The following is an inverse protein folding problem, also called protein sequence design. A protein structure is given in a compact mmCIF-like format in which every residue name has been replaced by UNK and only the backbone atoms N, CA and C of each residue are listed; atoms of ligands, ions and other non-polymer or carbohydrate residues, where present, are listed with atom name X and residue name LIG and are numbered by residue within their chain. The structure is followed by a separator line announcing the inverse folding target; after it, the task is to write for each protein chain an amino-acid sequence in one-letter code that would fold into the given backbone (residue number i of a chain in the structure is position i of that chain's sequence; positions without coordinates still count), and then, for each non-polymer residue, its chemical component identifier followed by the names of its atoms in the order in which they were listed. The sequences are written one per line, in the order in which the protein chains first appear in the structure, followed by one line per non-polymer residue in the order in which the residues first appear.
data_IF_468440389702
#
_entry.id   IF_468440389702
#
_cell.length_a   1.000
_cell.length_b   1.000
_cell.length_c   1.000
_cell.angle_alpha   90.00
_cell.angle_beta   90.00
_cell.angle_gamma   90.00
#
_symmetry.space_group_name_H-M   'P 1'
#
loop_
_entity.id
_entity.type
_entity.pdbx_description
1 polymer ?
#
# COMPACT_ATOMS: atom_id res chain seq x y z
N UNK A 1 -50.49 -81.59 -51.36
CA UNK A 1 -49.75 -81.31 -50.52
C UNK A 1 -49.41 -80.11 -50.64
N UNK A 2 -49.29 -79.35 -51.79
CA UNK A 2 -48.61 -78.09 -52.24
C UNK A 2 -49.63 -76.85 -51.50
N UNK A 3 -50.85 -77.26 -51.35
CA UNK A 3 -51.86 -76.11 -50.84
C UNK A 3 -51.54 -75.47 -49.29
N UNK A 4 -51.24 -76.69 -48.55
CA UNK A 4 -50.71 -76.54 -47.38
C UNK A 4 -49.07 -76.29 -46.95
N UNK A 5 -48.68 -76.00 -47.67
CA UNK A 5 -46.47 -75.61 -48.28
C UNK A 5 -47.13 -74.23 -48.11
N UNK A 6 -47.91 -73.56 -49.09
CA UNK A 6 -48.19 -72.60 -49.49
C UNK A 6 -48.93 -71.58 -48.10
N UNK A 7 -49.76 -72.19 -48.12
CA UNK A 7 -50.50 -71.78 -46.61
C UNK A 7 -49.48 -71.63 -44.92
N UNK A 8 -48.49 -72.24 -45.20
CA UNK A 8 -47.60 -72.14 -44.35
C UNK A 8 -46.32 -71.19 -44.51
N UNK A 9 -45.95 -70.91 -46.10
CA UNK A 9 -44.93 -69.75 -46.65
C UNK A 9 -45.38 -68.21 -46.15
N UNK A 10 -46.99 -68.15 -46.29
CA UNK A 10 -48.08 -67.23 -46.59
C UNK A 10 -48.17 -67.02 -44.90
N UNK A 11 -48.22 -67.64 -44.20
CA UNK A 11 -48.44 -67.55 -42.81
C UNK A 11 -46.66 -66.99 -41.98
N UNK A 12 -45.73 -67.33 -42.48
CA UNK A 12 -44.39 -66.74 -42.46
C UNK A 12 -43.58 -65.97 -42.58
N UNK A 13 -44.18 -65.28 -43.80
CA UNK A 13 -43.89 -64.11 -44.22
C UNK A 13 -45.07 -63.18 -43.69
N UNK A 14 -46.01 -63.06 -43.34
CA UNK A 14 -46.78 -62.40 -42.24
C UNK A 14 -46.25 -62.21 -41.12
N UNK A 15 -45.71 -62.79 -40.43
CA UNK A 15 -44.88 -63.07 -39.37
C UNK A 15 -43.45 -62.12 -39.34
N UNK A 16 -42.79 -62.55 -40.57
CA UNK A 16 -42.02 -61.93 -40.76
C UNK A 16 -42.15 -60.11 -41.34
N UNK A 17 -43.00 -60.23 -41.34
CA UNK A 17 -43.26 -58.66 -41.96
C UNK A 17 -43.68 -58.10 -40.83
N UNK A 18 -44.70 -58.39 -39.67
CA UNK A 18 -45.07 -58.02 -38.52
C UNK A 18 -43.79 -57.59 -37.64
N UNK A 19 -43.06 -58.97 -37.66
CA UNK A 19 -41.43 -58.36 -36.88
C UNK A 19 -40.81 -57.31 -37.21
N UNK A 20 -40.86 -56.91 -38.46
CA UNK A 20 -40.02 -56.01 -39.46
C UNK A 20 -40.42 -54.50 -38.93
N UNK A 21 -42.34 -54.47 -39.10
CA UNK A 21 -42.82 -53.50 -38.78
C UNK A 21 -42.97 -52.98 -37.13
N UNK A 22 -42.55 -53.87 -36.27
CA UNK A 22 -42.59 -53.45 -35.01
C UNK A 22 -40.83 -53.31 -34.71
N UNK A 23 -39.72 -53.42 -35.71
CA UNK A 23 -38.74 -53.26 -35.38
C UNK A 23 -38.34 -51.87 -35.86
N UNK A 24 -39.00 -51.55 -37.36
CA UNK A 24 -39.23 -50.40 -37.63
C UNK A 24 -39.81 -48.93 -37.05
N UNK A 25 -40.64 -49.57 -36.19
CA UNK A 25 -41.08 -48.57 -34.97
C UNK A 25 -40.27 -48.05 -33.58
N UNK A 26 -39.44 -49.12 -33.68
CA UNK A 26 -38.69 -49.27 -32.05
C UNK A 26 -37.41 -48.61 -32.93
N UNK A 27 -37.06 -48.46 -33.75
CA UNK A 27 -35.82 -48.30 -34.93
C UNK A 27 -36.26 -46.46 -34.55
N UNK A 28 -37.31 -45.87 -35.09
CA UNK A 28 -37.89 -44.80 -35.60
C UNK A 28 -37.99 -44.09 -34.03
N UNK A 29 -38.54 -44.80 -32.96
CA UNK A 29 -38.31 -43.92 -31.87
C UNK A 29 -37.30 -44.23 -31.11
N UNK A 30 -36.02 -44.92 -31.35
CA UNK A 30 -34.83 -44.67 -30.89
C UNK A 30 -34.22 -43.45 -31.36
N UNK A 31 -34.46 -43.45 -32.82
CA UNK A 31 -33.84 -42.45 -33.57
C UNK A 31 -34.17 -41.22 -33.10
N UNK A 32 -35.72 -40.79 -32.57
CA UNK A 32 -36.23 -39.86 -32.47
C UNK A 32 -35.56 -39.15 -30.60
N UNK A 33 -35.17 -40.42 -30.01
CA UNK A 33 -34.47 -39.65 -28.61
C UNK A 33 -33.44 -39.92 -29.28
N UNK A 34 -32.45 -39.99 -29.97
CA UNK A 34 -31.24 -39.49 -30.70
C UNK A 34 -31.30 -38.17 -31.01
N UNK A 35 -31.81 -37.81 -31.94
CA UNK A 35 -32.11 -36.97 -32.50
C UNK A 35 -32.28 -35.70 -31.13
N UNK A 36 -32.90 -35.79 -30.34
CA UNK A 36 -33.40 -35.21 -29.02
C UNK A 36 -32.80 -34.65 -28.16
N UNK A 37 -31.41 -36.24 -28.03
CA UNK A 37 -30.54 -36.21 -27.40
C UNK A 37 -29.30 -35.12 -27.96
N UNK A 38 -29.06 -35.25 -29.12
CA UNK A 38 -27.87 -34.24 -29.85
C UNK A 38 -28.84 -32.99 -30.13
N UNK A 39 -29.59 -32.69 -30.46
CA UNK A 39 -29.99 -31.09 -30.12
C UNK A 39 -29.77 -30.58 -28.55
N UNK A 40 -29.69 -31.30 -27.31
CA UNK A 40 -29.63 -30.97 -26.29
C UNK A 40 -28.10 -30.68 -25.71
N UNK A 41 -27.07 -31.57 -26.69
CA UNK A 41 -25.62 -31.52 -26.57
C UNK A 41 -25.02 -30.59 -26.94
N UNK A 42 -26.00 -30.24 -28.57
CA UNK A 42 -25.32 -28.74 -29.07
C UNK A 42 -25.40 -27.58 -28.47
N UNK A 43 -26.60 -27.57 -27.75
CA UNK A 43 -27.43 -26.56 -27.08
C UNK A 43 -25.94 -26.09 -26.26
N UNK A 44 -25.84 -27.34 -25.15
CA UNK A 44 -25.32 -27.34 -24.22
C UNK A 44 -23.46 -26.72 -24.71
N UNK A 45 -23.39 -27.31 -25.81
CA UNK A 45 -21.85 -27.07 -26.05
C UNK A 45 -21.78 -25.70 -26.60
N UNK A 46 -22.62 -24.98 -27.15
CA UNK A 46 -23.12 -23.00 -27.61
C UNK A 46 -22.73 -22.63 -26.32
N UNK A 47 -23.56 -22.60 -25.29
CA UNK A 47 -23.16 -22.18 -23.91
C UNK A 47 -22.18 -21.94 -23.35
N UNK A 48 -21.70 -23.58 -23.10
CA UNK A 48 -20.11 -23.77 -22.34
C UNK A 48 -18.81 -23.00 -23.43
N UNK A 49 -19.13 -22.61 -24.55
CA UNK A 49 -18.15 -22.44 -25.38
C UNK A 49 -18.00 -21.02 -25.18
N UNK A 50 -19.10 -20.39 -25.02
CA UNK A 50 -19.59 -18.88 -24.57
C UNK A 50 -19.26 -18.70 -23.18
N UNK A 51 -19.34 -19.70 -22.28
CA UNK A 51 -18.63 -19.04 -20.96
C UNK A 51 -17.37 -19.64 -20.75
N UNK A 52 -16.31 -20.01 -21.52
CA UNK A 52 -15.52 -20.59 -21.63
C UNK A 52 -14.65 -19.05 -22.21
N UNK A 53 -15.48 -18.78 -23.37
CA UNK A 53 -14.70 -17.35 -24.06
C UNK A 53 -14.51 -16.49 -22.92
N UNK A 54 -16.01 -15.96 -22.10
CA UNK A 54 -15.94 -14.97 -21.27
C UNK A 54 -15.16 -15.14 -20.27
N UNK A 55 -14.84 -16.44 -19.81
CA UNK A 55 -13.60 -16.64 -18.47
C UNK A 55 -12.26 -16.28 -18.56
N UNK A 56 -11.84 -16.51 -20.51
CA UNK A 56 -10.47 -16.18 -20.71
C UNK A 56 -10.19 -14.95 -20.89
N UNK A 57 -11.52 -14.35 -21.05
CA UNK A 57 -11.94 -12.45 -21.36
C UNK A 57 -11.28 -12.16 -19.71
N UNK A 58 -11.77 -12.54 -18.90
CA UNK A 58 -12.07 -12.35 -17.56
C UNK A 58 -10.45 -12.39 -16.95
N UNK A 59 -9.88 -13.87 -17.40
CA UNK A 59 -8.73 -13.66 -16.62
C UNK A 59 -7.45 -13.22 -17.45
N UNK A 60 -7.94 -12.99 -18.65
CA UNK A 60 -6.71 -12.05 -19.54
C UNK A 60 -6.74 -10.46 -18.81
N UNK A 61 -7.64 -10.04 -18.98
CA UNK A 61 -7.97 -8.76 -17.88
C UNK A 61 -7.27 -8.69 -16.73
N UNK A 62 -7.28 -9.70 -15.83
CA UNK A 62 -6.89 -9.68 -14.66
C UNK A 62 -5.54 -10.39 -14.53
N UNK A 63 -4.65 -10.74 -15.20
CA UNK A 63 -3.54 -11.25 -15.56
C UNK A 63 -2.68 -9.50 -16.35
N UNK A 64 -3.50 -8.79 -17.07
CA UNK A 64 -3.05 -7.40 -17.51
C UNK A 64 -2.93 -6.54 -16.28
N UNK A 65 -4.08 -6.62 -15.53
CA UNK A 65 -3.91 -5.81 -14.32
C UNK A 65 -3.00 -5.96 -13.17
N UNK A 66 -2.80 -6.95 -13.27
CA UNK A 66 -1.84 -7.71 -11.90
C UNK A 66 -0.21 -7.51 -12.55
N UNK A 67 -0.41 -7.59 -13.55
CA UNK A 67 1.19 -7.25 -14.75
C UNK A 67 1.52 -5.59 -14.31
N UNK A 68 0.33 -4.61 -14.77
CA UNK A 68 0.73 -2.93 -14.29
C UNK A 68 0.75 -3.04 -12.59
N UNK A 69 -0.22 -3.26 -11.97
CA UNK A 69 0.51 -3.29 -10.22
C UNK A 69 1.56 -4.11 -10.11
N UNK A 70 1.92 -5.14 -10.82
CA UNK A 70 3.43 -5.26 -10.14
C UNK A 70 4.75 -4.03 -10.83
N UNK A 71 4.47 -3.68 -11.88
CA UNK A 71 5.51 -2.57 -12.68
C UNK A 71 5.27 -1.41 -12.03
N UNK A 72 3.72 -1.30 -11.45
CA UNK A 72 4.08 0.23 -10.73
C UNK A 72 4.64 -0.04 -9.28
N UNK A 73 4.53 -1.24 -8.70
CA UNK A 73 5.40 -1.77 -7.38
C UNK A 73 6.58 -1.23 -7.62
N UNK A 74 7.61 -2.27 -8.46
CA UNK A 74 8.65 -2.58 -8.94
C UNK A 74 9.36 -1.18 -9.11
N UNK A 75 8.54 0.31 -9.60
CA UNK A 75 9.06 1.30 -9.77
C UNK A 75 9.43 2.34 -8.97
N UNK A 76 7.90 1.98 -7.69
CA UNK A 76 7.78 2.65 -6.11
C UNK A 76 9.07 2.31 -5.62
N UNK A 77 9.20 0.74 -5.77
CA UNK A 77 10.58 0.30 -4.79
C UNK A 77 12.00 1.02 -4.94
N UNK A 78 11.98 1.11 -6.35
CA UNK A 78 13.00 1.35 -6.95
C UNK A 78 13.60 3.02 -6.40
N UNK A 79 12.38 3.63 -6.49
CA UNK A 79 12.40 5.10 -6.20
C UNK A 79 12.70 5.13 -4.81
N UNK A 80 11.83 4.36 -4.15
CA UNK A 80 12.21 4.21 -2.52
C UNK A 80 13.69 3.99 -2.24
N UNK A 81 14.72 3.06 -3.14
CA UNK A 81 15.65 2.22 -3.37
C UNK A 81 16.26 3.56 -2.56
N UNK A 82 16.16 4.67 -4.18
CA UNK A 82 17.02 6.07 -4.36
C UNK A 82 17.23 7.16 -3.31
N UNK A 83 15.78 7.25 -2.62
CA UNK A 83 15.55 8.31 -1.48
C UNK A 83 16.26 7.45 -0.44
N UNK A 84 16.61 6.19 -0.28
CA UNK A 84 17.14 5.49 0.89
C UNK A 84 18.52 5.73 0.82
N UNK A 85 19.31 5.35 -0.18
CA UNK A 85 20.39 5.74 -0.87
C UNK A 85 21.12 7.54 -0.17
N UNK A 86 20.20 8.52 -0.85
CA UNK A 86 20.24 9.64 -0.10
C UNK A 86 20.61 10.12 1.13
N UNK A 87 19.61 9.51 1.30
CA UNK A 87 19.08 9.78 3.08
C UNK A 87 20.25 9.11 3.67
N UNK A 88 20.97 8.34 3.68
CA UNK A 88 22.22 7.60 4.14
C UNK A 88 22.92 8.05 4.12
N UNK A 89 23.23 9.02 2.93
CA UNK A 89 24.54 9.91 2.71
C UNK A 89 24.60 11.45 3.20
N UNK A 90 23.08 11.91 3.35
CA UNK A 90 22.87 13.43 4.76
C UNK A 90 23.13 12.68 5.32
N UNK A 91 22.60 11.88 6.37
CA UNK A 91 23.44 11.38 7.73
C UNK A 91 24.57 11.35 7.94
N UNK A 92 25.09 10.38 6.75
CA UNK A 92 26.86 10.35 7.34
C UNK A 92 27.30 11.68 7.04
N UNK A 93 27.02 12.93 6.22
CA UNK A 93 27.34 14.17 6.45
C UNK A 93 27.35 15.17 7.52
N UNK A 94 26.26 14.72 7.84
CA UNK A 94 25.46 15.68 9.32
C UNK A 94 26.48 15.16 10.60
N UNK A 95 26.52 14.30 10.46
CA UNK A 95 27.40 13.12 11.20
C UNK A 95 28.51 13.67 11.30
N UNK A 96 29.36 13.99 10.29
CA UNK A 96 30.68 14.47 10.11
C UNK A 96 30.62 15.82 10.79
N UNK A 97 29.51 16.56 9.95
CA UNK A 97 29.05 18.12 10.75
C UNK A 97 28.85 18.40 11.99
N UNK A 98 28.35 17.58 12.83
CA UNK A 98 27.79 17.45 14.35
C UNK A 98 29.20 16.80 15.13
N UNK A 99 30.15 15.93 14.70
CA UNK A 99 31.66 15.64 15.44
C UNK A 99 32.32 16.96 15.29
N UNK A 100 32.24 17.64 14.17
CA UNK A 100 33.24 18.56 13.99
C UNK A 100 32.94 19.86 14.68
N UNK A 101 31.56 20.27 15.47
CA UNK A 101 30.87 20.76 16.22
C UNK A 101 31.56 20.74 17.83
N UNK A 102 31.07 19.35 17.89
CA UNK A 102 31.43 18.61 19.43
C UNK A 102 33.03 19.17 19.47
N UNK A 103 33.83 18.66 18.90
CA UNK A 103 35.31 18.92 18.97
C UNK A 103 34.93 20.81 19.07
N UNK A 104 34.52 21.58 18.06
CA UNK A 104 34.39 22.63 18.62
C UNK A 104 34.38 23.36 19.88
N UNK A 105 33.04 22.54 20.48
CA UNK A 105 32.33 23.29 21.72
C UNK A 105 33.22 22.54 23.28
N UNK A 106 34.22 21.65 22.80
CA UNK A 106 35.05 20.91 23.75
C UNK A 106 36.11 22.18 23.90
N UNK A 107 37.08 22.60 22.39
CA UNK A 107 37.46 23.60 22.78
C UNK A 107 37.40 24.93 23.40
N UNK A 108 36.07 25.05 22.98
CA UNK A 108 35.32 26.66 24.02
C UNK A 108 35.55 26.08 25.83
N UNK A 109 34.95 25.26 25.99
CA UNK A 109 35.28 24.65 27.43
C UNK A 109 36.05 24.67 28.13
N UNK A 110 37.38 24.46 27.29
CA UNK A 110 39.13 24.70 27.70
C UNK A 110 39.05 26.43 28.05
N UNK A 111 38.76 26.66 26.64
CA UNK A 111 39.18 28.27 26.93
C UNK A 111 38.27 28.96 28.03
N UNK A 112 36.99 28.81 28.07
CA UNK A 112 36.51 29.31 28.86
C UNK A 112 36.98 28.90 30.35
N UNK A 113 37.44 27.91 30.65
CA UNK A 113 37.94 26.92 32.05
C UNK A 113 38.81 28.30 32.42
N UNK A 114 40.11 28.10 31.42
CA UNK A 114 41.40 28.72 31.54
C UNK A 114 40.84 30.10 31.87
N UNK A 115 39.74 30.86 31.26
CA UNK A 115 39.63 32.17 31.31
C UNK A 115 38.89 32.34 32.71
N UNK A 116 38.36 31.48 33.55
CA UNK A 116 37.24 31.97 34.02
C UNK A 116 38.46 31.60 35.95
N UNK A 117 39.66 30.82 35.62
CA UNK A 117 40.70 30.82 36.14
C UNK A 117 41.44 31.87 36.43
N UNK A 118 41.94 32.73 34.91
CA UNK A 118 42.34 33.59 35.28
C UNK A 118 41.97 35.04 35.88
N UNK A 119 40.68 35.05 35.43
CA UNK A 119 39.53 36.14 36.22
C UNK A 119 39.91 35.95 37.78
N UNK A 120 39.58 35.00 38.54
CA UNK A 120 39.65 34.33 39.63
C UNK A 120 41.28 34.58 40.15
N UNK A 121 42.23 34.58 39.63
CA UNK A 121 43.51 35.07 40.30
C UNK A 121 43.52 36.41 39.91
N UNK A 122 43.02 37.53 39.21
CA UNK A 122 43.12 38.42 39.20
C UNK A 122 42.58 39.66 40.06
N UNK A 123 40.96 38.32 40.81
CA UNK A 123 40.40 39.32 41.67
C UNK A 123 41.15 38.71 42.79
N UNK A 124 41.57 37.56 43.28
CA UNK A 124 42.34 37.35 44.36
C UNK A 124 43.91 38.09 44.37
N UNK A 125 44.36 38.79 43.64
CA UNK A 125 45.64 39.92 43.48
C UNK A 125 44.83 41.19 43.56
N UNK A 126 44.08 41.72 42.92
CA UNK A 126 43.46 42.98 43.36
C UNK A 126 42.56 43.76 44.63
N UNK A 127 42.91 42.32 45.78
CA UNK A 127 42.26 42.32 46.98
C UNK A 127 43.54 42.91 48.16
N UNK A 128 44.50 42.97 47.81
CA UNK A 128 46.27 43.32 47.36
C UNK A 128 46.47 44.58 47.83
N UNK A 129 45.43 45.59 46.92
CA UNK A 129 45.82 47.28 46.74
C UNK A 129 45.12 47.83 47.44
N UNK A 130 43.50 47.39 47.57
CA UNK A 130 42.44 48.36 47.74
C UNK A 130 42.29 48.05 49.04
N UNK A 131 41.46 49.32 50.38
CA UNK A 131 40.85 49.12 51.16
C UNK A 131 39.42 48.59 51.07
N UNK A 132 39.12 47.32 51.18
CA UNK A 132 37.24 46.81 50.74
C UNK A 132 36.56 47.72 50.72
N UNK A 133 36.16 48.87 49.89
CA UNK A 133 34.73 49.66 50.22
C UNK A 133 34.59 49.20 48.50
N UNK A 134 34.98 49.49 47.44
CA UNK A 134 34.40 49.40 46.30
C UNK A 134 34.36 48.70 45.10
N UNK A 135 34.38 47.03 45.45
CA UNK A 135 34.90 46.07 44.57
C UNK A 135 34.19 44.96 45.22
N UNK A 136 32.35 45.48 45.68
CA UNK A 136 31.32 44.60 45.53
C UNK A 136 30.80 44.72 44.12
N UNK A 137 31.96 44.03 43.30
CA UNK A 137 31.42 42.91 41.87
C UNK A 137 30.32 41.92 42.37
N UNK A 138 29.41 41.95 43.28
CA UNK A 138 28.38 41.01 42.73
C UNK A 138 28.33 40.37 41.38
N UNK A 139 29.03 39.52 41.28
CA UNK A 139 28.52 38.49 40.16
C UNK A 139 27.46 38.16 40.43
N UNK A 140 26.42 39.15 39.59
CA UNK A 140 25.17 38.34 39.84
C UNK A 140 24.72 37.00 38.99
N UNK A 141 24.94 36.12 40.05
CA UNK A 141 24.26 35.02 40.17
C UNK A 141 23.05 35.07 39.72
N UNK A 142 22.19 35.64 39.81
CA UNK A 142 20.77 36.34 38.93
C UNK A 142 20.74 36.00 37.92
N UNK A 143 21.79 36.95 36.78
CA UNK A 143 21.51 36.64 35.65
C UNK A 143 21.89 35.34 34.89
N UNK A 144 22.75 34.72 35.52
CA UNK A 144 22.81 33.23 35.07
C UNK A 144 22.06 32.72 35.22
N UNK A 145 21.06 32.91 36.35
CA UNK A 145 19.40 31.89 36.46
C UNK A 145 18.39 32.38 35.10
N UNK A 146 18.13 33.53 34.68
CA UNK A 146 17.87 34.02 33.84
C UNK A 146 18.01 33.70 32.23
N UNK A 147 19.21 33.45 31.93
CA UNK A 147 20.18 33.17 30.99
C UNK A 147 20.00 31.17 30.88
N UNK A 148 20.03 30.61 31.71
CA UNK A 148 19.77 29.04 31.83
C UNK A 148 18.17 29.22 31.82
N UNK A 149 17.46 29.84 32.17
CA UNK A 149 15.67 29.65 31.80
C UNK A 149 15.65 29.98 30.63
N UNK A 150 16.11 30.69 29.92
CA UNK A 150 15.98 31.11 28.44
C UNK A 150 16.65 30.23 28.16
N UNK A 151 17.34 29.37 27.86
CA UNK A 151 18.20 28.55 27.24
C UNK A 151 17.57 27.29 27.76
N UNK A 152 16.85 27.14 28.59
CA UNK A 152 15.94 26.03 28.83
C UNK A 152 14.31 25.93 28.43
N UNK A 153 13.84 27.37 27.59
CA UNK A 153 12.75 27.75 26.82
C UNK A 153 13.40 27.22 25.90
N UNK A 154 13.96 27.73 25.39
CA UNK A 154 14.80 27.55 23.64
C UNK A 154 14.97 25.98 23.57
N UNK A 155 15.37 25.17 24.04
CA UNK A 155 15.12 23.86 24.37
C UNK A 155 14.12 22.75 24.01
N UNK A 156 13.26 24.01 24.95
CA UNK A 156 11.75 22.94 25.06
C UNK A 156 10.91 23.80 24.02
N UNK A 157 10.95 24.74 23.28
CA UNK A 157 10.48 25.12 21.89
C UNK A 157 11.30 23.73 20.76
N UNK A 158 12.58 23.61 20.63
CA UNK A 158 12.78 22.78 19.70
C UNK A 158 12.33 21.60 19.69
N UNK A 159 12.52 20.71 20.97
CA UNK A 159 11.40 19.58 21.11
C UNK A 159 9.83 19.66 20.62
N UNK A 160 9.64 20.86 20.64
CA UNK A 160 7.76 20.76 21.06
C UNK A 160 7.69 21.35 19.39
N UNK A 161 8.61 21.78 18.45
CA UNK A 161 8.54 21.85 17.20
C UNK A 161 8.41 20.42 16.73
N UNK A 162 9.35 19.60 16.97
CA UNK A 162 9.49 18.16 16.39
C UNK A 162 8.08 17.04 16.77
N UNK A 163 7.37 17.20 17.64
CA UNK A 163 6.46 16.48 17.89
C UNK A 163 5.21 17.04 17.62
N UNK A 164 4.78 18.11 16.69
CA UNK A 164 3.40 18.53 16.05
C UNK A 164 3.92 17.13 14.89
N UNK A 165 2.83 16.24 14.65
CA UNK A 165 2.62 15.87 13.09
C UNK A 165 1.56 16.89 12.19
N UNK A 166 2.23 18.21 11.84
CA UNK A 166 1.09 19.02 11.06
C UNK A 166 1.80 20.34 10.72
N UNK A 167 2.26 20.57 9.79
CA UNK A 167 2.60 21.85 9.51
C UNK A 167 3.87 22.78 9.86
N UNK A 168 4.72 22.81 9.62
CA UNK A 168 5.94 23.57 9.29
C UNK A 168 5.58 24.79 8.49
N UNK A 169 5.63 26.36 9.39
CA UNK A 169 5.14 27.58 8.19
C UNK A 169 5.99 27.26 7.00
N UNK A 170 6.69 27.05 5.78
CA UNK A 170 7.42 26.65 4.99
C UNK A 170 7.78 28.75 4.70
N UNK A 171 9.09 28.79 4.83
CA UNK A 171 9.79 30.04 4.75
C UNK A 171 9.22 30.36 3.00
N UNK A 172 8.68 32.00 3.35
CA UNK A 172 8.60 32.36 2.01
C UNK A 172 9.87 32.51 1.43
N UNK A 173 10.24 31.54 0.18
CA UNK A 173 11.34 31.78 -0.08
C UNK A 173 11.31 32.41 -1.59
N UNK A 174 11.56 33.82 -1.64
CA UNK A 174 11.76 34.81 -2.39
C UNK A 174 12.92 34.65 -3.08
N UNK A 175 12.59 33.95 -4.73
CA UNK A 175 13.58 34.59 -5.73
C UNK A 175 14.18 33.10 -6.43
N UNK A 176 14.19 32.73 -7.40
CA UNK A 176 14.64 32.52 -8.84
C UNK A 176 15.77 31.57 -8.36
N UNK A 177 16.03 31.15 -9.58
CA UNK A 177 16.72 30.09 -10.16
C UNK A 177 16.95 28.71 -9.35
N UNK A 178 15.94 27.53 -10.43
CA UNK A 178 16.49 26.23 -10.40
C UNK A 178 15.11 25.50 -10.76
N UNK A 179 14.00 25.70 -12.02
CA UNK A 179 13.19 24.64 -12.49
C UNK A 179 13.15 25.49 -14.01
N UNK A 180 13.74 25.49 -14.66
CA UNK A 180 13.76 24.40 -15.50
C UNK A 180 14.50 23.36 -16.38
N UNK A 181 13.25 22.48 -16.77
CA UNK A 181 13.16 20.86 -16.97
C UNK A 181 12.18 20.35 -16.33
N UNK A 182 11.05 20.68 -16.19
CA UNK A 182 9.44 19.35 -16.18
C UNK A 182 8.75 20.16 -17.29
N UNK A 183 8.79 20.19 -18.71
CA UNK A 183 7.66 20.14 -19.63
C UNK A 183 6.28 19.20 -19.30
N UNK A 184 5.57 19.70 -18.85
CA UNK A 184 4.43 18.78 -18.71
C UNK A 184 4.24 18.42 -20.09
N UNK A 185 3.22 16.86 -20.18
CA UNK A 185 2.08 17.50 -21.34
C UNK A 185 0.69 16.85 -20.31
N UNK A 186 -0.20 18.01 -20.34
CA UNK A 186 -1.29 18.46 -20.19
C UNK A 186 -1.97 17.22 -20.74
N UNK A 187 -3.21 16.64 -20.14
CA UNK A 187 -4.61 16.47 -20.83
C UNK A 187 -5.22 15.02 -20.39
N UNK A 188 -5.50 15.29 -18.76
CA UNK A 188 -6.70 13.98 -18.24
C UNK A 188 -8.24 14.27 -18.94
N UNK A 189 -8.46 13.64 -19.68
CA UNK A 189 -9.86 13.65 -20.24
C UNK A 189 -10.72 13.31 -19.01
N UNK A 190 -11.60 13.79 -18.20
CA UNK A 190 -12.26 13.33 -17.59
C UNK A 190 -13.16 11.56 -18.22
N UNK A 191 -13.06 10.52 -17.46
CA UNK A 191 -14.40 10.02 -17.76
C UNK A 191 -14.55 8.83 -16.40
N UNK A 192 -15.64 9.59 -15.38
CA UNK A 192 -16.64 8.55 -15.01
C UNK A 192 -16.76 7.13 -15.03
N UNK A 193 -16.56 6.36 -14.76
CA UNK A 193 -16.68 5.14 -15.03
C UNK A 193 -16.36 4.15 -14.23
N UNK A 194 -16.22 3.90 -12.75
CA UNK A 194 -16.03 3.16 -11.74
C UNK A 194 -17.43 2.13 -11.60
N UNK A 195 -16.97 0.75 -12.10
CA UNK A 195 -18.07 0.18 -11.60
C UNK A 195 -18.13 0.17 -9.80
N UNK A 196 -19.60 0.05 -9.46
CA UNK A 196 -20.00 -0.15 -8.28
C UNK A 196 -19.67 -1.01 -7.42
N UNK A 197 -18.50 -0.84 -6.31
CA UNK A 197 -18.38 -2.11 -5.66
C UNK A 197 -19.35 -2.62 -4.64
N UNK A 198 -19.38 -4.25 -4.11
CA UNK A 198 -20.03 -4.69 -3.88
C UNK A 198 -20.34 -3.93 -2.55
N UNK A 199 -21.69 -4.32 -1.69
CA UNK A 199 -22.31 -3.47 -0.66
C UNK A 199 -21.20 -3.89 0.63
N UNK A 200 -20.38 -4.59 0.61
CA UNK A 200 -19.29 -4.76 1.77
C UNK A 200 -18.02 -3.64 1.25
N UNK A 201 -17.86 -3.17 0.10
CA UNK A 201 -16.32 -2.65 0.27
C UNK A 201 -17.06 -1.28 0.57
N UNK A 202 -17.98 -0.67 0.22
CA UNK A 202 -18.45 0.08 0.24
C UNK A 202 -19.07 0.71 2.14
N UNK A 203 -19.06 0.07 2.65
CA UNK A 203 -19.29 0.11 4.28
C UNK A 203 -17.66 0.16 4.54
N UNK A 204 -16.78 -0.54 4.31
CA UNK A 204 -15.33 -0.65 4.71
C UNK A 204 -14.78 1.24 4.44
N UNK A 205 -14.73 1.68 3.43
CA UNK A 205 -14.98 2.87 2.95
C UNK A 205 -15.11 3.98 4.16
N UNK A 206 -16.71 3.47 4.64
CA UNK A 206 -17.20 4.55 5.42
C UNK A 206 -16.15 4.33 6.99
N UNK A 207 -15.78 3.61 7.39
CA UNK A 207 -15.55 3.13 8.79
C UNK A 207 -13.90 3.47 8.77
N UNK A 208 -13.11 3.35 7.31
CA UNK A 208 -11.83 3.92 7.62
C UNK A 208 -11.51 5.45 7.49
N UNK A 209 -13.15 6.40 7.36
CA UNK A 209 -13.19 8.19 7.16
C UNK A 209 -13.61 8.61 9.08
N UNK A 210 -14.06 7.50 9.73
CA UNK A 210 -14.11 7.59 11.22
C UNK A 210 -13.10 7.12 11.76
N UNK A 211 -11.77 7.93 11.70
CA UNK A 211 -10.87 7.84 12.86
C UNK A 211 -10.88 6.71 13.80
N UNK A 212 -10.73 5.31 13.08
CA UNK A 212 -10.66 4.22 14.53
C UNK A 212 -9.31 4.22 14.90
N UNK A 213 -9.28 3.83 15.87
CA UNK A 213 -8.03 3.15 16.47
C UNK A 213 -7.36 2.06 16.04
N UNK A 214 -5.80 1.82 15.86
CA UNK A 214 -5.45 0.76 15.41
C UNK A 214 -5.77 -0.19 16.14
N UNK A 215 -5.99 -0.77 16.81
CA UNK A 215 -6.33 -1.58 17.36
C UNK A 215 -7.59 -2.37 17.20
N UNK A 216 -8.88 -1.29 16.82
CA UNK A 216 -10.00 -1.61 15.99
C UNK A 216 -9.90 -2.24 14.48
N UNK A 217 -8.85 -1.36 13.82
CA UNK A 217 -8.16 -1.71 12.63
C UNK A 217 -7.36 -3.32 12.52
N UNK A 218 -6.65 -3.67 13.34
CA UNK A 218 -5.93 -5.11 13.68
C UNK A 218 -7.33 -5.76 13.66
N UNK A 219 -8.44 -5.88 14.26
CA UNK A 219 -9.66 -6.45 14.56
C UNK A 219 -10.13 -6.83 13.96
N UNK A 220 -10.21 -5.47 12.28
CA UNK A 220 -11.11 -6.19 11.43
C UNK A 220 -10.14 -6.76 10.50
N UNK A 221 -9.19 -6.64 10.18
CA UNK A 221 -7.89 -7.74 9.66
C UNK A 221 -8.27 -8.95 9.93
N UNK A 222 -8.08 -9.25 11.35
CA UNK A 222 -7.85 -10.58 12.17
C UNK A 222 -9.11 -11.07 11.20
N UNK A 223 -10.35 -10.78 11.41
CA UNK A 223 -12.06 -11.20 10.83
C UNK A 223 -11.29 -11.72 9.33
N UNK A 224 -11.11 -10.60 8.25
CA UNK A 224 -10.56 -10.75 6.88
C UNK A 224 -9.89 -12.22 6.90
N UNK A 225 -8.55 -12.01 7.57
CA UNK A 225 -7.82 -13.10 7.18
C UNK A 225 -8.28 -14.53 7.62
N UNK A 226 -9.03 -14.51 8.90
CA UNK A 226 -9.67 -16.01 9.53
C UNK A 226 -10.87 -16.01 8.11
N UNK A 227 -11.63 -15.30 7.49
CA UNK A 227 -12.65 -15.37 6.73
C UNK A 227 -12.22 -16.26 5.36
N UNK A 228 -11.05 -15.71 4.75
CA UNK A 228 -9.89 -16.05 3.79
C UNK A 228 -9.46 -17.67 3.70
N UNK A 229 -8.86 -17.65 5.17
CA UNK A 229 -8.61 -19.04 5.32
C UNK A 229 -9.73 -20.05 5.66
N UNK A 230 -10.58 -19.95 6.28
CA UNK A 230 -11.90 -20.68 5.65
C UNK A 230 -12.41 -21.00 4.65
N UNK A 231 -12.36 -19.92 3.83
CA UNK A 231 -12.60 -20.48 2.36
C UNK A 231 -11.51 -21.30 1.45
N UNK A 232 -10.61 -21.25 2.02
CA UNK A 232 -9.20 -21.92 1.57
C UNK A 232 -8.87 -23.60 2.33
N UNK A 233 -9.90 -23.52 3.02
CA UNK A 233 -10.00 -25.23 3.48
C UNK A 233 -11.13 -25.66 3.10
N UNK A 234 -11.58 -26.05 1.94
CA UNK A 234 -12.15 -26.86 0.70
C UNK A 234 -11.55 -27.24 0.02
#
# INVERSE_FOLDING_TARGET
MDELLLCNDLKGLRQANQELHDEIDRLAQSNRDYERRTYNLERDIVLREERIRYLEKELANTIELSIQEREELEKEISDLKKIVYYLKKEIEQKDKELTTRENQLAEFDIREKKLKTRIREISKSADRYLPFSLLNIELYEEDISELEEKILIMAWDIETITDRPGELPLPQYDGDECCQFLKKPSKLKDSSGYPKGTPKNEEMRKDLKKGKTLDECHAIARKWIHSILNICHI
#
